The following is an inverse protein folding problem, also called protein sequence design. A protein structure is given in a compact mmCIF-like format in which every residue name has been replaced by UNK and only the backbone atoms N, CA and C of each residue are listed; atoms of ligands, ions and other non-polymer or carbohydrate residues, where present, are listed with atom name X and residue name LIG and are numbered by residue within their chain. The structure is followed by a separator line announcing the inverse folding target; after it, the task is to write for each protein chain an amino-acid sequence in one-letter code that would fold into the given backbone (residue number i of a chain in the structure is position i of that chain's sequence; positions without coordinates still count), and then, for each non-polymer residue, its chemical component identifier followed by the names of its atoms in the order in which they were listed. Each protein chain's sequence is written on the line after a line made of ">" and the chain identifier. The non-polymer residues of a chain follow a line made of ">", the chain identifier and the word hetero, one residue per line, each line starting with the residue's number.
data_IF_954014742468
#
_entry.id   IF_954014742468
#
_cell.length_a   1.000
_cell.length_b   1.000
_cell.length_c   1.000
_cell.angle_alpha   90.00
_cell.angle_beta   90.00
_cell.angle_gamma   90.00
#
_symmetry.space_group_name_H-M   'P 1'
#
loop_
_entity.id
_entity.type
_entity.pdbx_description
1 polymer ?
#
# COMPACT_ATOMS: atom_id res chain seq x y z
N UNK A 1 -6.93 -0.02 36.24
CA UNK A 1 -7.21 -1.06 34.62
C UNK A 1 -7.57 -0.68 33.30
N UNK A 2 -8.67 0.56 33.68
CA UNK A 2 -9.38 0.75 32.16
C UNK A 2 -8.70 1.73 31.58
N UNK A 3 -8.43 2.69 31.82
CA UNK A 3 -7.94 3.91 31.38
C UNK A 3 -6.15 3.91 30.44
N UNK A 4 -5.64 3.01 30.96
CA UNK A 4 -4.00 2.82 30.01
C UNK A 4 -4.66 1.87 28.70
N UNK A 5 -5.60 0.76 29.13
CA UNK A 5 -6.00 0.48 28.26
C UNK A 5 -6.58 1.01 26.62
N UNK A 6 -7.47 1.83 27.33
CA UNK A 6 -8.41 2.79 25.93
C UNK A 6 -7.73 3.48 25.32
N UNK A 7 -6.54 4.23 25.97
CA UNK A 7 -5.38 5.18 25.24
C UNK A 7 -4.79 4.50 24.13
N UNK A 8 -4.13 3.45 24.86
CA UNK A 8 -3.48 2.03 24.05
C UNK A 8 -4.36 1.72 22.76
N UNK A 9 -5.51 1.53 22.92
CA UNK A 9 -6.60 1.48 21.72
C UNK A 9 -6.78 2.34 20.79
N UNK A 10 -6.91 3.37 21.00
CA UNK A 10 -6.87 4.43 19.91
C UNK A 10 -6.08 5.19 19.60
N UNK A 11 -4.57 4.67 20.42
CA UNK A 11 -3.67 5.00 19.59
C UNK A 11 -3.48 3.72 17.90
N UNK A 12 -3.57 2.97 18.60
CA UNK A 12 -3.43 1.74 17.59
C UNK A 12 -4.36 1.47 17.01
N UNK A 13 -5.85 2.09 16.49
CA UNK A 13 -7.14 2.34 15.95
C UNK A 13 -6.48 3.56 14.97
N UNK A 14 -6.02 4.80 15.63
CA UNK A 14 -5.68 6.13 14.64
C UNK A 14 -3.82 5.17 14.00
N UNK A 15 -3.02 4.69 14.34
CA UNK A 15 -1.98 4.55 13.86
C UNK A 15 -2.80 2.89 12.46
N UNK A 16 -3.22 2.39 12.91
CA UNK A 16 -4.13 1.60 11.20
C UNK A 16 -4.98 2.55 10.74
N UNK A 17 -5.98 2.98 10.87
CA UNK A 17 -6.51 4.27 10.12
C UNK A 17 -5.62 4.89 8.86
N UNK A 18 -5.00 5.79 9.63
CA UNK A 18 -4.00 6.53 9.13
C UNK A 18 -2.82 6.40 8.17
N UNK A 19 -2.37 5.40 8.52
CA UNK A 19 -1.11 4.17 7.28
C UNK A 19 -1.99 3.54 6.44
N UNK A 20 -2.89 2.59 7.02
CA UNK A 20 -3.65 1.99 6.04
C UNK A 20 -4.34 2.80 4.94
N UNK A 21 -4.92 4.00 5.36
CA UNK A 21 -5.46 5.06 4.31
C UNK A 21 -4.38 5.85 3.35
N UNK A 22 -3.66 6.24 4.27
CA UNK A 22 -2.29 7.15 3.52
C UNK A 22 -2.02 5.94 2.28
N UNK A 23 -1.38 4.74 2.76
CA UNK A 23 -0.73 4.02 2.24
C UNK A 23 -1.68 3.32 0.79
N UNK A 24 -2.94 3.23 0.93
CA UNK A 24 -4.00 3.09 -0.03
C UNK A 24 -4.00 3.87 -0.69
N UNK A 25 -4.00 5.04 -0.58
CA UNK A 25 -4.05 6.17 -1.66
C UNK A 25 -2.46 6.27 -2.65
N UNK A 26 -1.51 6.62 -1.67
CA UNK A 26 -0.14 6.41 -2.36
C UNK A 26 0.10 4.93 -3.29
N UNK A 27 -0.64 4.18 -2.93
CA UNK A 27 -0.63 2.75 -3.95
C UNK A 27 -1.18 3.01 -5.09
N UNK A 28 -2.65 3.43 -5.03
CA UNK A 28 -3.66 4.11 -5.52
C UNK A 28 -3.42 4.97 -6.83
N UNK A 29 -2.33 6.01 -6.46
CA UNK A 29 -1.57 7.14 -7.18
C UNK A 29 -1.11 6.20 -7.95
N UNK A 30 -0.10 5.73 -7.64
CA UNK A 30 1.41 5.57 -8.47
C UNK A 30 0.54 4.01 -9.47
N UNK A 31 0.07 3.65 -8.84
CA UNK A 31 -1.43 2.02 -10.26
C UNK A 31 -1.85 2.89 -11.24
N UNK A 32 -2.79 4.64 -10.73
CA UNK A 32 -3.52 4.80 -11.64
C UNK A 32 -2.28 5.75 -12.63
N UNK A 33 -1.74 6.47 -11.68
CA UNK A 33 -0.25 6.78 -13.23
C UNK A 33 0.55 5.65 -14.25
N UNK A 34 0.75 4.51 -13.36
CA UNK A 34 1.05 3.59 -14.41
C UNK A 34 0.43 3.10 -15.69
N UNK A 35 -1.09 3.04 -15.19
CA UNK A 35 -2.19 2.55 -15.89
C UNK A 35 -2.73 3.35 -17.06
N UNK A 36 -2.56 4.75 -16.36
CA UNK A 36 -3.11 6.04 -16.98
C UNK A 36 -2.29 5.96 -18.88
N UNK A 37 -1.08 5.83 -18.36
CA UNK A 37 -0.21 5.74 -19.70
C UNK A 37 -0.55 4.72 -20.90
N UNK A 38 0.18 5.24 -21.90
CA UNK A 38 -0.36 4.35 -23.49
C UNK A 38 0.30 3.15 -23.76
N UNK A 39 -0.08 2.26 -22.59
CA UNK A 39 0.70 0.67 -22.50
C UNK A 39 0.36 -0.48 -23.06
N UNK A 40 1.02 -1.38 -23.96
CA UNK A 40 0.10 -2.60 -24.56
C UNK A 40 -0.45 -3.38 -23.39
N UNK A 41 -1.67 -3.62 -23.08
CA UNK A 41 -1.71 -4.39 -22.07
C UNK A 41 -2.56 -3.96 -20.95
N UNK A 42 -3.09 -2.30 -20.93
CA UNK A 42 -3.42 -1.82 -19.64
C UNK A 42 -4.51 -2.58 -19.02
N UNK A 43 -5.67 -2.66 -19.85
CA UNK A 43 -6.82 -3.58 -19.79
C UNK A 43 -6.72 -4.97 -18.80
N UNK A 44 -5.70 -5.56 -18.95
CA UNK A 44 -5.55 -6.46 -17.90
C UNK A 44 -4.81 -6.17 -17.12
N UNK A 45 -4.04 -5.46 -16.91
CA UNK A 45 -3.15 -4.64 -15.97
C UNK A 45 -4.54 -4.04 -14.81
N UNK A 46 -5.38 -3.69 -15.33
CA UNK A 46 -6.67 -2.88 -14.48
C UNK A 46 -7.36 -4.10 -13.99
N UNK A 47 -7.68 -4.98 -14.74
CA UNK A 47 -8.18 -6.41 -13.90
C UNK A 47 -6.99 -7.03 -12.84
N UNK A 48 -5.58 -6.93 -13.00
CA UNK A 48 -5.19 -7.64 -12.41
C UNK A 48 -5.09 -6.88 -11.03
N UNK A 49 -5.01 -5.03 -11.26
CA UNK A 49 -4.94 -4.79 -10.29
C UNK A 49 -6.27 -4.50 -8.86
N UNK A 50 -7.49 -4.91 -9.69
CA UNK A 50 -8.39 -4.77 -9.01
C UNK A 50 -8.78 -6.10 -8.06
N UNK A 51 -8.32 -7.02 -8.62
CA UNK A 51 -8.38 -8.30 -7.56
C UNK A 51 -8.26 -8.27 -6.30
N UNK A 52 -7.52 -7.95 -5.75
CA UNK A 52 -7.18 -7.51 -3.94
C UNK A 52 -8.59 -7.24 -3.19
N UNK A 53 -9.75 -6.35 -4.15
CA UNK A 53 -10.65 -5.62 -4.07
C UNK A 53 -11.92 -6.53 -3.81
N UNK A 54 -12.09 -7.25 -5.35
CA UNK A 54 -13.08 -7.97 -5.27
C UNK A 54 -13.07 -9.31 -4.64
N UNK A 55 -12.07 -9.98 -4.33
CA UNK A 55 -12.20 -10.89 -3.61
C UNK A 55 -12.60 -10.81 -2.23
N UNK A 56 -13.69 -12.32 -1.58
CA UNK A 56 -14.38 -12.51 -0.40
C UNK A 56 -13.00 -12.39 0.71
N UNK A 57 -13.26 -10.70 1.70
CA UNK A 57 -12.21 -10.77 2.72
C UNK A 57 -11.66 -11.52 3.40
N UNK A 58 -12.68 -12.64 3.70
CA UNK A 58 -12.57 -14.00 4.82
C UNK A 58 -11.59 -15.07 4.15
N UNK A 59 -11.80 -15.18 2.81
CA UNK A 59 -11.05 -15.81 2.50
C UNK A 59 -9.44 -15.73 2.20
N UNK A 60 -9.58 -14.11 1.34
CA UNK A 60 -7.88 -13.60 1.38
C UNK A 60 -7.55 -13.16 2.68
N UNK A 61 -8.28 -13.02 3.96
CA UNK A 61 -7.46 -12.75 5.07
C UNK A 61 -6.86 -14.43 5.82
N UNK A 62 -7.75 -15.32 5.26
CA UNK A 62 -7.41 -16.82 5.84
C UNK A 62 -6.33 -17.20 4.45
N UNK A 63 -6.04 -17.25 3.54
CA UNK A 63 -4.99 -17.24 2.36
C UNK A 63 -3.40 -16.21 3.52
N UNK A 64 -4.11 -15.13 3.45
CA UNK A 64 -2.60 -14.55 4.25
C UNK A 64 -2.36 -14.69 5.21
N UNK A 65 -3.24 -15.54 6.10
CA UNK A 65 -2.96 -16.33 7.45
C UNK A 65 -1.95 -17.50 7.31
N UNK A 66 -2.29 -18.56 6.13
CA UNK A 66 -1.34 -19.40 5.69
C UNK A 66 -0.18 -18.98 5.56
N UNK A 67 -0.04 -17.89 4.00
CA UNK A 67 0.88 -17.34 3.27
C UNK A 67 1.90 -17.04 4.78
N UNK A 68 1.72 -16.23 5.81
CA UNK A 68 3.03 -15.74 6.90
C UNK A 68 2.48 -16.76 8.05
N UNK A 69 2.33 -18.19 7.76
CA UNK A 69 2.56 -19.12 9.06
C UNK A 69 4.34 -18.91 9.09
N UNK A 70 4.47 -19.25 10.24
CA UNK A 70 6.05 -19.60 10.75
C UNK A 70 6.59 -20.27 10.22
N UNK A 71 5.78 -21.84 10.63
CA UNK A 71 5.78 -22.76 10.63
C UNK A 71 6.39 -23.62 8.89
N UNK A 72 4.79 -23.53 8.30
CA UNK A 72 4.28 -23.90 6.97
C UNK A 72 4.16 -22.47 6.10
N UNK A 73 4.75 -21.37 6.28
CA UNK A 73 4.38 -20.21 5.04
C UNK A 73 5.26 -20.19 3.91
N UNK A 74 5.01 -19.69 2.98
CA UNK A 74 5.35 -19.82 1.50
C UNK A 74 6.37 -18.83 1.96
N UNK A 75 5.71 -17.48 2.44
CA UNK A 75 6.67 -16.01 3.05
C UNK A 75 8.05 -16.61 3.78
N UNK A 76 7.84 -16.97 4.83
CA UNK A 76 8.81 -17.24 5.29
C UNK A 76 10.01 -18.25 5.20
N UNK A 77 9.39 -19.52 4.11
CA UNK A 77 10.42 -20.00 3.51
C UNK A 77 11.27 -19.74 2.36
N UNK A 78 10.47 -18.50 1.52
CA UNK A 78 11.64 -17.95 0.91
C UNK A 78 12.41 -16.90 1.34
N UNK A 79 12.11 -16.14 2.22
CA UNK A 79 12.81 -15.43 2.80
C UNK A 79 14.10 -15.89 3.62
N UNK A 80 13.87 -17.19 4.16
CA UNK A 80 15.11 -18.08 4.77
C UNK A 80 15.80 -18.86 3.70
N UNK A 81 15.19 -19.21 2.50
CA UNK A 81 15.81 -19.76 1.25
C UNK A 81 17.17 -18.85 0.53
N UNK A 82 16.32 -17.32 0.57
CA UNK A 82 16.92 -16.57 0.13
C UNK A 82 18.00 -15.42 0.77
N UNK A 83 18.47 -16.34 2.25
CA UNK A 83 19.26 -15.78 2.96
C UNK A 83 18.98 -14.16 3.80
N UNK A 84 17.59 -13.80 3.12
CA UNK A 84 17.60 -12.32 4.03
C UNK A 84 16.87 -12.41 5.31
N UNK A 85 16.53 -13.66 6.28
CA UNK A 85 16.28 -13.53 7.45
C UNK A 85 16.96 -15.30 7.34
N UNK A 86 17.54 -15.53 8.88
CA UNK A 86 18.20 -16.59 9.33
C UNK A 86 17.04 -17.34 9.98
N UNK A 87 15.78 -16.72 10.81
CA UNK A 87 15.00 -17.45 11.10
C UNK A 87 13.60 -17.46 10.75
N UNK A 88 12.39 -18.07 10.93
CA UNK A 88 11.29 -17.77 10.10
C UNK A 88 10.57 -17.17 11.39
N UNK A 89 10.05 -15.53 11.14
CA UNK A 89 9.63 -14.60 11.93
C UNK A 89 7.94 -14.80 11.94
N UNK A 90 7.52 -14.81 13.21
CA UNK A 90 6.02 -15.11 13.59
C UNK A 90 5.24 -13.23 13.07
N UNK A 91 5.01 -13.58 12.07
CA UNK A 91 4.40 -11.90 11.65
C UNK A 91 2.89 -11.29 12.42
N UNK A 92 2.07 -12.53 12.30
CA UNK A 92 1.13 -12.01 13.04
C UNK A 92 0.86 -12.36 13.97
N UNK A 93 2.02 -13.16 15.40
CA UNK A 93 1.53 -13.82 16.31
C UNK A 93 2.51 -12.23 17.29
N UNK A 94 3.65 -12.16 16.58
CA UNK A 94 4.67 -11.40 17.31
C UNK A 94 4.04 -9.97 17.57
N UNK A 95 4.11 -9.38 18.44
CA UNK A 95 3.32 -7.72 18.89
C UNK A 95 4.92 -6.80 18.85
N UNK A 96 6.15 -7.04 18.87
CA UNK A 96 6.96 -6.22 18.78
C UNK A 96 8.56 -6.75 17.91
N UNK A 97 8.87 -6.66 17.05
CA UNK A 97 10.23 -6.92 16.87
C UNK A 97 11.19 -5.21 17.31
N UNK A 98 12.57 -5.39 17.59
CA UNK A 98 13.63 -4.68 17.87
C UNK A 98 14.21 -4.90 16.61
N UNK A 99 14.54 -3.66 15.38
CA UNK A 99 15.47 -3.36 14.93
C UNK A 99 16.18 -2.48 14.71
N UNK A 100 17.25 -2.44 14.64
CA UNK A 100 18.72 -1.92 14.87
C UNK A 100 19.15 -1.53 13.26
N UNK A 101 18.97 0.23 13.27
CA UNK A 101 19.10 0.54 11.85
C UNK A 101 20.28 1.60 11.95
N UNK A 102 21.34 2.18 11.68
CA UNK A 102 22.32 2.87 12.06
C UNK A 102 22.68 3.12 13.73
N UNK A 103 22.41 2.19 14.08
CA UNK A 103 22.78 2.47 15.54
C UNK A 103 21.54 2.52 16.74
N UNK A 104 20.36 3.04 15.69
CA UNK A 104 19.02 3.55 16.57
C UNK A 104 18.40 2.32 16.54
N UNK A 105 17.70 1.31 18.11
CA UNK A 105 17.14 0.77 17.67
C UNK A 105 15.39 1.01 17.61
N UNK A 106 14.90 0.52 17.21
CA UNK A 106 12.94 0.49 16.79
C UNK A 106 12.47 -0.45 17.08
N UNK A 107 11.66 -0.04 17.88
CA UNK A 107 10.43 -1.44 18.30
C UNK A 107 9.55 -1.32 17.38
N UNK A 108 9.57 -1.90 16.76
CA UNK A 108 8.01 -2.19 15.58
C UNK A 108 7.28 -2.73 16.07
N UNK A 109 6.13 -2.32 15.95
CA UNK A 109 4.31 -3.20 15.86
C UNK A 109 4.33 -4.29 14.91
N UNK A 110 5.19 -5.56 15.08
CA UNK A 110 5.25 -6.17 13.86
C UNK A 110 3.90 -7.22 13.22
N UNK A 111 2.97 -7.40 14.30
CA UNK A 111 1.54 -7.37 13.63
C UNK A 111 1.12 -6.92 13.42
N UNK A 112 0.63 -5.52 14.11
CA UNK A 112 -0.28 -4.26 13.41
C UNK A 112 0.41 -4.26 12.47
N UNK A 113 1.35 -3.53 11.90
CA UNK A 113 2.22 -3.28 10.36
C UNK A 113 2.02 -4.18 9.28
N UNK A 114 1.66 -5.64 10.09
CA UNK A 114 1.19 -7.06 8.95
C UNK A 114 -0.34 -6.85 8.46
N UNK A 115 -1.01 -6.58 9.54
CA UNK A 115 -2.09 -6.04 8.69
C UNK A 115 -2.85 -5.01 8.26
N UNK A 116 -1.91 -3.84 8.72
CA UNK A 116 -1.99 -2.47 7.99
C UNK A 116 -1.30 -2.43 6.32
N UNK A 117 -0.85 -3.45 5.94
CA UNK A 117 -0.08 -3.85 4.51
C UNK A 117 -0.74 -4.76 3.99
N UNK A 118 -1.62 -5.37 4.67
CA UNK A 118 -2.69 -6.66 4.08
C UNK A 118 -4.21 -5.71 3.79
N UNK A 119 -4.64 -4.57 4.54
CA UNK A 119 -5.16 -3.29 4.51
C UNK A 119 -4.61 -2.31 3.12
N UNK A 120 -3.85 -2.43 3.20
CA UNK A 120 -3.19 -0.91 1.74
C UNK A 120 -3.55 -2.18 0.61
N UNK A 121 -3.09 -3.26 0.76
CA UNK A 121 -3.10 -4.33 -0.35
C UNK A 121 -4.31 -3.91 -1.02
N UNK A 122 -5.20 -4.86 0.30
CA UNK A 122 -7.07 -4.77 -0.26
C UNK A 122 -7.33 -3.52 -0.65
N UNK A 123 -7.69 -2.10 -0.09
CA UNK A 123 -7.65 -1.26 -0.74
C UNK A 123 -7.47 -0.31 -1.69
N UNK A 124 -5.88 0.02 -1.67
CA UNK A 124 -5.89 0.25 -2.98
C UNK A 124 -6.33 0.45 -4.25
N UNK A 125 -6.55 -0.35 -4.56
CA UNK A 125 -7.52 -0.57 -5.96
C UNK A 125 -8.65 0.30 -5.99
N UNK A 126 -9.16 0.64 -4.86
CA UNK A 126 -10.72 1.46 -4.50
C UNK A 126 -9.89 2.91 -4.91
N UNK A 127 -9.20 3.32 -4.31
CA UNK A 127 -8.37 4.37 -4.42
C UNK A 127 -7.75 4.66 -5.71
N UNK A 128 -7.17 3.41 -6.43
CA UNK A 128 -7.09 3.56 -7.72
C UNK A 128 -7.49 3.81 -8.94
N UNK A 129 -9.13 3.14 -8.46
CA UNK A 129 -10.05 3.24 -9.48
C UNK A 129 -10.54 5.07 -9.75
N UNK A 130 -10.93 5.58 -8.50
CA UNK A 130 -11.35 7.08 -8.36
C UNK A 130 -10.31 8.23 -9.04
N UNK A 131 -8.84 7.70 -8.77
CA UNK A 131 -7.97 8.55 -9.16
C UNK A 131 -7.58 8.15 -10.72
N UNK A 132 -7.68 7.14 -10.91
CA UNK A 132 -7.52 6.56 -12.45
C UNK A 132 -8.80 7.60 -13.35
N UNK A 133 -10.17 7.65 -12.72
CA UNK A 133 -11.34 7.86 -13.39
C UNK A 133 -10.59 9.89 -13.52
N UNK A 134 -10.20 10.37 -12.48
CA UNK A 134 -10.08 11.93 -12.54
C UNK A 134 -8.97 11.96 -13.23
N UNK A 135 -7.66 11.30 -13.25
CA UNK A 135 -6.76 11.39 -14.40
C UNK A 135 -7.04 11.86 -15.87
N UNK A 136 -7.84 10.63 -16.18
CA UNK A 136 -8.96 10.49 -17.27
C UNK A 136 -9.87 11.60 -17.45
N UNK A 137 -10.45 12.67 -16.64
CA UNK A 137 -10.62 13.60 -16.58
C UNK A 137 -10.35 14.99 -17.45
N UNK A 138 -7.98 14.71 -17.01
CA UNK A 138 -8.00 15.73 -16.96
C UNK A 138 -7.62 16.58 -18.67
N UNK A 139 -7.87 17.31 -19.36
CA UNK A 139 -7.33 17.56 -20.56
C UNK A 139 -5.70 17.30 -20.57
N UNK A 140 -6.16 17.12 -22.09
CA UNK A 140 -4.55 16.94 -22.44
C UNK A 140 -3.95 18.35 -23.11
N UNK A 141 -4.25 18.77 -23.14
CA UNK A 141 -4.07 20.54 -23.36
C UNK A 141 -3.43 21.33 -22.48
N UNK A 142 -3.74 20.62 -21.09
CA UNK A 142 -2.91 21.05 -20.23
C UNK A 142 -1.20 20.40 -20.01
N UNK A 143 -1.65 19.42 -20.49
CA UNK A 143 0.36 18.66 -20.22
C UNK A 143 0.96 19.09 -21.67
N UNK A 144 0.10 19.34 -22.68
CA UNK A 144 0.77 20.08 -23.68
C UNK A 144 0.94 21.46 -23.66
N UNK A 145 0.45 22.20 -22.95
CA UNK A 145 1.26 23.31 -22.48
C UNK A 145 1.73 23.19 -21.75
N UNK A 146 1.77 22.61 -20.88
CA UNK A 146 3.29 22.42 -19.50
C UNK A 146 4.35 21.79 -20.62
N UNK A 147 4.65 21.14 -21.33
CA UNK A 147 5.11 20.60 -22.11
C UNK A 147 6.08 21.83 -23.23
N UNK A 148 5.33 23.06 -23.71
CA UNK A 148 5.57 24.06 -24.26
C UNK A 148 6.40 24.86 -23.34
N UNK A 149 5.99 25.15 -22.16
CA UNK A 149 6.89 25.59 -20.94
C UNK A 149 7.94 25.13 -20.69
N UNK A 150 8.28 23.97 -21.22
CA UNK A 150 9.80 23.16 -20.41
C UNK A 150 9.63 22.18 -19.22
N UNK A 151 8.12 22.17 -18.54
CA UNK A 151 7.92 21.92 -17.10
C UNK A 151 8.43 20.23 -17.32
N UNK A 152 9.31 19.66 -16.14
CA UNK A 152 9.62 18.29 -16.09
C UNK A 152 8.37 17.47 -15.38
N UNK A 153 8.19 16.21 -15.57
CA UNK A 153 7.36 15.21 -14.81
C UNK A 153 7.02 15.21 -13.86
N UNK A 154 8.08 15.88 -13.13
CA UNK A 154 7.65 16.17 -11.68
C UNK A 154 6.95 17.71 -11.55
N UNK A 155 7.50 18.66 -11.88
CA UNK A 155 6.90 19.71 -11.84
C UNK A 155 5.07 19.73 -12.44
N UNK A 156 4.94 18.49 -13.71
CA UNK A 156 3.26 18.38 -14.76
C UNK A 156 2.24 17.76 -13.10
N UNK A 157 3.48 16.76 -12.41
CA UNK A 157 2.67 16.58 -11.69
C UNK A 157 2.45 16.73 -10.18
N UNK A 158 3.20 17.75 -10.16
CA UNK A 158 2.98 18.37 -8.69
C UNK A 158 2.22 19.81 -8.79
N UNK A 159 2.13 20.50 -9.97
CA UNK A 159 1.23 21.79 -10.49
C UNK A 159 -0.26 21.24 -11.19
N UNK A 160 -0.24 19.80 -11.62
CA UNK A 160 -1.56 19.83 -12.93
C UNK A 160 -1.84 18.51 -12.46
N UNK A 161 -1.84 17.44 -11.99
CA UNK A 161 -1.77 16.20 -11.91
C UNK A 161 -2.47 16.12 -9.87
N UNK A 162 -1.64 16.33 -9.35
CA UNK A 162 -2.01 16.36 -8.40
C UNK A 162 -2.97 17.31 -7.65
N UNK A 163 -3.01 18.70 -7.91
CA UNK A 163 -4.36 19.24 -7.80
C UNK A 163 -5.62 19.01 -8.83
N UNK A 164 -5.45 18.37 -9.58
CA UNK A 164 -6.60 17.67 -10.34
C UNK A 164 -7.27 16.80 -9.76
N UNK A 165 -6.71 15.90 -9.12
CA UNK A 165 -6.73 14.65 -8.41
C UNK A 165 -7.65 14.85 -7.09
N UNK A 166 -7.38 16.19 -6.57
CA UNK A 166 -7.71 16.88 -5.24
C UNK A 166 -8.60 17.12 -5.30
N UNK A 167 -9.15 17.47 -6.38
CA UNK A 167 -10.41 18.83 -6.75
C UNK A 167 -11.15 17.83 -6.57
#
# INVERSE_FOLDING_TARGET
>A
FYENNFVELLLTTFYFTFFGTVGAIIFGILAAQLVNQNIQGRTYMRGILLFPYVGPVVALAYTWTLLLDPNSGTLNALLVNFNIIEKPINLLGQKYITMSILGFEFKLRLALTTVIFFEIWRYFPLAFLFILARLQAIPQSLYDAADMDGASPIQKFIHITLPQITA
#
